data_IF_641612027110
#
_entry.id   IF_641612027110
#
_cell.length_a   1.000
_cell.length_b   1.000
_cell.length_c   1.000
_cell.angle_alpha   90.00
_cell.angle_beta   90.00
_cell.angle_gamma   90.00
#
_symmetry.space_group_name_H-M   'P 1'
#
loop_
_entity.id
_entity.type
_entity.pdbx_description
1 polymer ?
#
# COMPACT_ATOMS: atom_id res chain seq x y z
N UNK A 1 6.22 -26.00 4.27
CA UNK A 1 7.08 -24.52 4.41
C UNK A 1 6.52 -23.51 3.67
N UNK A 2 6.60 -22.20 4.11
CA UNK A 2 6.76 -21.30 2.71
C UNK A 2 7.70 -20.82 2.85
N UNK A 3 8.17 -20.65 1.46
CA UNK A 3 9.49 -19.80 0.44
C UNK A 3 9.04 -19.07 -0.60
N UNK A 4 9.37 -17.74 0.07
CA UNK A 4 9.36 -16.89 -0.73
C UNK A 4 10.60 -16.68 -2.03
N UNK A 5 10.06 -16.69 -3.42
CA UNK A 5 11.43 -16.95 -4.34
C UNK A 5 10.89 -15.23 -4.98
N UNK A 6 11.71 -14.91 -5.32
CA UNK A 6 11.95 -13.26 -5.96
C UNK A 6 12.43 -13.17 -7.02
N UNK A 7 11.61 -13.07 -8.25
CA UNK A 7 12.81 -12.96 -9.37
C UNK A 7 13.66 -12.38 -9.87
N UNK A 8 13.87 -12.72 -11.28
CA UNK A 8 15.14 -12.15 -11.58
C UNK A 8 15.61 -10.67 -11.08
N UNK A 9 16.93 -10.34 -10.57
CA UNK A 9 17.65 -9.03 -10.08
C UNK A 9 17.04 -8.79 -8.68
N UNK A 10 15.94 -9.50 -8.40
CA UNK A 10 15.85 -8.83 -6.91
C UNK A 10 16.08 -10.12 -6.07
N UNK A 11 16.89 -11.20 -5.99
CA UNK A 11 17.41 -11.96 -5.54
C UNK A 11 18.80 -11.89 -4.88
N UNK A 12 19.45 -11.09 -5.11
CA UNK A 12 20.43 -10.97 -4.75
C UNK A 12 20.08 -10.36 -3.59
N UNK A 13 21.40 -10.78 -2.65
CA UNK A 13 21.63 -9.78 -0.95
C UNK A 13 21.24 -8.75 -1.23
N UNK A 14 22.39 -7.75 -2.03
CA UNK A 14 22.41 -6.83 -2.16
C UNK A 14 21.07 -6.19 -1.96
N UNK A 15 20.32 -6.35 -3.33
CA UNK A 15 18.82 -5.97 -2.76
C UNK A 15 18.03 -6.49 -1.86
N UNK A 16 18.53 -7.18 -1.32
CA UNK A 16 17.72 -6.92 0.45
C UNK A 16 17.99 -6.25 1.42
N UNK A 17 19.50 -5.55 1.03
CA UNK A 17 20.13 -4.84 2.31
C UNK A 17 19.68 -3.53 1.62
N UNK A 18 19.75 -3.28 0.24
CA UNK A 18 19.42 -1.72 -0.21
C UNK A 18 18.02 -1.28 -0.29
N UNK A 19 16.79 -2.06 -0.17
CA UNK A 19 15.49 -2.53 0.19
C UNK A 19 15.27 -2.58 1.79
N UNK A 20 16.19 -1.92 2.72
CA UNK A 20 15.83 -2.59 4.32
C UNK A 20 14.85 -3.25 4.64
N UNK A 21 15.47 -5.03 4.50
CA UNK A 21 14.81 -5.94 4.40
C UNK A 21 15.28 -6.24 5.71
N UNK A 22 14.48 -6.51 6.77
CA UNK A 22 14.68 -6.99 8.18
C UNK A 22 14.31 -8.24 8.48
N UNK A 23 14.85 -8.44 9.59
CA UNK A 23 14.39 -9.82 10.50
C UNK A 23 14.25 -9.39 11.71
N UNK A 24 12.45 -9.55 11.86
CA UNK A 24 12.03 -9.45 12.58
C UNK A 24 11.50 -9.96 13.86
N UNK A 25 12.11 -9.67 15.60
CA UNK A 25 12.02 -10.53 16.22
C UNK A 25 11.01 -9.95 17.24
N UNK A 26 10.61 -8.39 17.10
CA UNK A 26 9.49 -7.88 18.09
C UNK A 26 8.80 -6.56 17.38
N UNK A 27 7.76 -6.30 17.67
CA UNK A 27 7.07 -5.36 17.33
C UNK A 27 6.77 -4.58 18.45
N UNK A 28 7.05 -3.10 18.12
CA UNK A 28 6.13 -1.98 19.39
C UNK A 28 7.04 -2.64 20.39
N UNK A 29 8.10 -3.26 21.01
CA UNK A 29 8.82 -3.79 22.39
C UNK A 29 8.20 -4.76 22.79
N UNK A 30 7.29 -6.07 21.97
CA UNK A 30 6.97 -7.37 22.54
C UNK A 30 7.28 -8.37 21.09
N UNK A 31 7.76 -9.10 21.68
CA UNK A 31 7.78 -10.57 21.12
C UNK A 31 6.77 -10.89 19.98
N UNK A 32 7.05 -11.21 18.99
CA UNK A 32 6.24 -11.83 18.24
C UNK A 32 5.27 -12.86 18.51
N UNK A 33 4.21 -12.63 18.32
CA UNK A 33 3.29 -13.77 18.71
C UNK A 33 2.88 -14.95 17.67
N UNK A 34 2.31 -16.02 17.39
CA UNK A 34 2.08 -16.87 16.49
C UNK A 34 1.34 -16.34 15.24
N UNK A 35 0.45 -15.58 15.42
CA UNK A 35 -0.20 -14.89 14.85
C UNK A 35 0.50 -13.90 13.81
N UNK A 36 1.06 -12.63 14.67
CA UNK A 36 2.15 -11.93 14.13
C UNK A 36 3.36 -12.48 13.24
N UNK A 37 3.69 -13.90 13.37
CA UNK A 37 4.66 -14.52 12.89
C UNK A 37 6.01 -14.82 13.56
N UNK A 38 5.85 -15.18 14.53
CA UNK A 38 6.28 -14.93 15.75
C UNK A 38 7.07 -17.26 15.59
N UNK A 39 8.22 -16.95 16.36
CA UNK A 39 8.94 -16.41 16.86
C UNK A 39 9.90 -14.90 15.57
N UNK A 40 10.00 -15.55 14.75
CA UNK A 40 11.34 -14.60 13.87
C UNK A 40 10.30 -14.52 12.61
N UNK A 41 10.56 -13.28 12.09
CA UNK A 41 9.71 -13.40 10.84
C UNK A 41 11.00 -12.36 9.45
N UNK A 42 10.91 -12.56 8.52
CA UNK A 42 11.60 -11.91 7.54
C UNK A 42 10.87 -10.76 6.67
N UNK A 43 10.61 -9.52 6.98
CA UNK A 43 10.04 -8.69 5.86
C UNK A 43 10.72 -7.52 4.99
N UNK A 44 10.23 -7.89 3.85
CA UNK A 44 10.81 -6.91 3.06
C UNK A 44 9.60 -5.62 2.77
N UNK A 45 10.16 -4.59 2.70
CA UNK A 45 9.37 -3.26 2.71
C UNK A 45 9.48 -3.10 0.99
N UNK A 46 7.92 -2.91 0.87
CA UNK A 46 7.12 -2.56 -1.06
C UNK A 46 6.98 -3.99 -1.43
N UNK A 47 7.24 -4.75 -0.67
CA UNK A 47 6.63 -6.51 -1.05
C UNK A 47 5.45 -5.99 -0.41
N UNK A 48 4.76 -7.14 -1.27
CA UNK A 48 3.18 -7.91 -0.84
C UNK A 48 3.58 -8.85 0.58
N UNK A 49 2.31 -8.85 1.31
CA UNK A 49 2.55 -9.62 2.49
C UNK A 49 2.61 -11.35 2.32
N UNK A 50 2.49 -11.86 1.01
CA UNK A 50 2.71 -12.70 0.48
C UNK A 50 4.54 -12.84 0.52
N UNK A 51 5.15 -11.66 0.39
CA UNK A 51 6.79 -12.30 0.45
C UNK A 51 7.25 -12.03 1.82
N UNK A 52 6.38 -11.59 2.99
CA UNK A 52 6.86 -11.91 3.96
C UNK A 52 6.76 -13.30 4.49
N UNK A 53 7.82 -13.69 4.76
CA UNK A 53 8.22 -15.29 5.65
C UNK A 53 8.18 -15.11 7.00
N UNK A 54 6.94 -15.72 8.03
CA UNK A 54 6.57 -15.14 9.00
C UNK A 54 6.93 -17.36 9.47
N UNK A 55 7.04 -17.20 10.88
CA UNK A 55 7.71 -18.34 11.43
C UNK A 55 8.94 -18.86 10.89
N UNK A 56 10.00 -18.11 10.62
CA UNK A 56 11.05 -18.18 9.84
C UNK A 56 11.65 -19.11 10.58
N UNK A 57 12.39 -19.94 10.33
CA UNK A 57 13.26 -21.43 10.75
C UNK A 57 14.72 -21.13 10.36
N UNK A 58 14.66 -20.67 8.83
CA UNK A 58 16.30 -20.51 8.53
C UNK A 58 16.55 -19.82 7.37
N UNK A 59 17.62 -19.51 6.96
CA UNK A 59 17.43 -18.48 5.74
C UNK A 59 18.73 -19.47 4.71
N UNK A 60 19.04 -19.69 4.04
CA UNK A 60 19.81 -20.08 3.00
C UNK A 60 20.56 -19.54 2.01
N UNK A 61 21.41 -19.14 1.65
CA UNK A 61 21.97 -18.51 0.02
C UNK A 61 22.32 -19.47 -0.43
N UNK A 62 22.21 -19.11 -1.77
CA UNK A 62 22.29 -20.51 -2.77
C UNK A 62 22.86 -20.02 -3.74
N UNK A 63 24.02 -20.27 -4.42
CA UNK A 63 24.32 -19.49 -6.07
C UNK A 63 24.32 -20.56 -6.95
N UNK A 64 22.67 -20.80 -7.31
CA UNK A 64 22.30 -21.46 -8.39
C UNK A 64 21.72 -20.69 -9.49
N UNK A 65 21.49 -20.98 -11.02
CA UNK A 65 20.94 -20.74 -11.95
C UNK A 65 19.28 -20.97 -11.99
N UNK A 66 18.84 -22.03 -11.43
CA UNK A 66 17.32 -22.50 -10.88
C UNK A 66 17.24 -22.32 -9.68
N UNK A 67 16.51 -21.56 -9.08
CA UNK A 67 15.93 -21.55 -8.13
C UNK A 67 14.99 -22.74 -7.95
N UNK A 68 14.48 -22.96 -6.66
CA UNK A 68 13.53 -24.16 -6.82
C UNK A 68 12.61 -23.56 -6.92
N UNK A 69 11.93 -24.07 -7.86
CA UNK A 69 10.33 -23.94 -8.18
C UNK A 69 8.98 -24.48 -7.56
N UNK A 70 8.80 -23.62 -6.82
CA UNK A 70 7.68 -24.29 -5.67
C UNK A 70 5.92 -24.34 -6.48
N UNK A 71 5.74 -25.18 -7.21
CA UNK A 71 4.38 -25.38 -8.17
C UNK A 71 3.25 -25.24 -7.38
N UNK A 72 3.08 -25.08 -6.08
CA UNK A 72 1.86 -24.92 -5.36
C UNK A 72 1.61 -23.86 -4.79
N UNK A 73 2.10 -23.01 -4.86
CA UNK A 73 2.15 -21.67 -4.56
C UNK A 73 2.01 -20.54 -5.85
N UNK A 74 1.23 -20.27 -6.77
CA UNK A 74 0.69 -19.14 -7.29
C UNK A 74 1.80 -18.21 -6.58
N UNK A 75 3.11 -17.67 -6.30
CA UNK A 75 3.24 -16.46 -5.87
C UNK A 75 3.38 -15.68 -6.82
N UNK A 76 2.43 -15.00 -7.30
CA UNK A 76 1.85 -13.58 -7.88
C UNK A 76 3.38 -13.80 -8.59
N UNK A 77 3.53 -14.01 -9.73
CA UNK A 77 4.96 -13.93 -10.45
C UNK A 77 4.97 -12.66 -10.20
N UNK A 78 5.79 -11.45 -9.64
CA UNK A 78 6.44 -10.24 -9.75
C UNK A 78 6.98 -10.04 -10.87
N UNK A 79 6.00 -10.43 -11.95
CA UNK A 79 5.65 -9.26 -12.96
C UNK A 79 5.58 -8.13 -12.65
N UNK A 80 6.16 -7.35 -13.24
CA UNK A 80 6.06 -5.72 -13.42
C UNK A 80 4.75 -5.56 -13.07
N UNK A 81 4.48 -5.14 -11.84
CA UNK A 81 2.80 -4.99 -11.43
C UNK A 81 2.62 -5.92 -10.23
N UNK A 82 3.49 -6.92 -9.01
CA UNK A 82 3.05 -7.52 -8.13
C UNK A 82 3.85 -6.99 -7.17
N UNK A 83 5.10 -6.08 -7.20
CA UNK A 83 5.61 -4.67 -6.08
C UNK A 83 4.13 -4.16 -5.78
N UNK A 84 3.93 -3.63 -4.35
CA UNK A 84 3.24 -3.19 -3.97
C UNK A 84 2.98 -1.45 -4.37
N UNK A 85 1.86 -0.98 -5.73
CA UNK A 85 1.81 -0.08 -6.14
C UNK A 85 1.26 0.74 -5.37
N UNK A 86 1.11 1.73 -5.82
CA UNK A 86 0.68 2.79 -4.85
C UNK A 86 -0.97 2.62 -3.99
N UNK A 87 -1.02 2.69 -3.29
CA UNK A 87 -2.44 2.50 -2.04
C UNK A 87 -2.94 3.40 -1.69
N UNK A 88 -4.29 3.66 -1.69
CA UNK A 88 -5.31 4.95 -1.23
C UNK A 88 -5.82 3.97 -0.20
N UNK A 89 -6.49 4.20 1.14
CA UNK A 89 -7.86 3.86 1.92
C UNK A 89 -8.28 5.16 3.00
N UNK A 90 -9.82 4.95 2.68
CA UNK A 90 -10.20 5.92 3.53
C UNK A 90 -10.33 5.30 4.89
N UNK A 91 -10.54 6.05 5.74
CA UNK A 91 -10.41 5.68 7.44
C UNK A 91 -11.58 5.40 8.08
N UNK A 92 -12.61 5.35 6.96
CA UNK A 92 -14.40 5.43 7.38
C UNK A 92 -14.75 4.22 6.10
N UNK A 93 -14.91 3.12 6.36
CA UNK A 93 -15.28 1.92 5.46
C UNK A 93 -16.45 2.07 5.85
N UNK A 94 -17.63 2.52 6.47
CA UNK A 94 -18.97 1.62 6.69
C UNK A 94 -19.65 2.99 5.90
N UNK A 95 -19.23 3.55 5.10
CA UNK A 95 -19.53 4.77 4.26
C UNK A 95 -19.80 6.44 5.55
N UNK A 96 -20.26 7.30 5.26
CA UNK A 96 -20.29 8.85 5.55
C UNK A 96 -22.19 9.13 5.55
N UNK A 97 -22.32 9.62 6.53
CA UNK A 97 -24.17 10.13 6.60
C UNK A 97 -23.65 11.73 6.96
N UNK A 98 -24.09 12.52 5.72
CA UNK A 98 -23.97 14.09 5.80
C UNK A 98 -25.75 14.60 5.45
N UNK A 99 -25.37 15.90 5.40
CA UNK A 99 -26.83 16.67 4.93
C UNK A 99 -26.40 17.66 4.39
N UNK A 100 -27.76 18.08 3.67
CA UNK A 100 -27.00 19.49 2.80
C UNK A 100 -26.88 20.40 3.58
N UNK A 101 -26.01 21.26 3.08
CA UNK A 101 -25.62 22.90 3.51
C UNK A 101 -24.06 22.45 4.49
N UNK A 102 -24.30 21.31 5.31
CA UNK A 102 -23.26 20.80 6.39
C UNK A 102 -21.76 20.43 5.66
N UNK A 103 -20.56 20.68 5.98
CA UNK A 103 -19.66 20.60 5.72
C UNK A 103 -19.23 19.27 6.43
N UNK A 104 -18.98 18.21 5.05
CA UNK A 104 -18.47 17.09 5.67
C UNK A 104 -16.53 16.95 5.64
N UNK A 105 -16.34 16.18 6.04
CA UNK A 105 -14.93 15.74 6.18
C UNK A 105 -14.42 14.51 5.83
N UNK A 106 -14.00 14.01 5.06
CA UNK A 106 -13.36 13.16 4.51
C UNK A 106 -11.80 12.82 4.81
N UNK A 107 -11.37 11.38 5.54
CA UNK A 107 -9.66 11.15 6.06
C UNK A 107 -9.55 9.82 5.52
N UNK A 108 -8.62 10.07 4.76
CA UNK A 108 -7.58 8.36 4.68
C UNK A 108 -6.01 8.84 4.50
N UNK A 109 -5.71 7.77 4.15
CA UNK A 109 -4.12 7.56 3.61
C UNK A 109 -4.09 7.37 2.71
N UNK A 110 -2.93 7.51 2.28
CA UNK A 110 -2.33 6.92 1.07
C UNK A 110 -0.49 6.62 1.15
N UNK A 111 -0.24 5.52 0.66
CA UNK A 111 1.25 4.89 0.49
C UNK A 111 1.11 4.28 -0.49
N UNK A 112 3.16 3.83 -0.92
CA UNK A 112 3.43 3.41 -1.90
C UNK A 112 4.83 3.37 -1.83
N UNK A 113 5.90 2.93 -2.28
CA UNK A 113 7.16 2.36 -1.62
C UNK A 113 7.78 2.28 -3.00
N UNK A 114 9.06 2.71 -2.89
CA UNK A 114 10.71 2.19 -4.01
C UNK A 114 11.33 0.79 -3.77
N UNK A 115 11.34 0.40 -4.69
CA UNK A 115 11.97 -1.00 -4.90
C UNK A 115 13.10 -0.81 -5.89
N UNK A 116 14.58 -0.16 -5.27
CA UNK A 116 15.27 0.23 -6.05
C UNK A 116 15.25 0.41 -7.54
N UNK A 117 15.82 0.64 -8.74
CA UNK A 117 14.90 1.39 -9.90
C UNK A 117 14.09 0.63 -10.54
N UNK A 118 13.64 -0.51 -10.11
CA UNK A 118 12.64 -1.33 -10.93
C UNK A 118 11.02 -0.51 -10.58
N UNK A 119 10.95 0.41 -9.59
CA UNK A 119 9.87 0.79 -9.10
C UNK A 119 9.75 2.18 -8.61
N UNK A 120 9.32 3.05 -8.85
CA UNK A 120 9.33 4.39 -7.91
C UNK A 120 7.95 4.50 -7.70
N UNK A 121 7.17 4.20 -6.08
CA UNK A 121 5.59 4.91 -6.17
C UNK A 121 5.59 5.73 -4.46
N UNK A 122 6.58 6.82 -5.47
CA UNK A 122 7.04 7.22 -4.09
C UNK A 122 5.24 8.34 -4.01
N UNK A 123 4.61 8.48 -3.19
CA UNK A 123 3.37 9.25 -2.95
C UNK A 123 3.91 10.87 -3.28
N UNK A 124 3.64 11.39 -4.71
CA UNK A 124 3.59 12.82 -4.57
C UNK A 124 2.69 13.96 -4.74
N UNK A 125 1.17 13.06 -5.49
CA UNK A 125 -0.23 13.44 -4.91
C UNK A 125 -0.73 12.99 -4.25
N UNK A 126 -2.28 13.01 -4.02
CA UNK A 126 -3.49 12.45 -4.05
C UNK A 126 -4.57 13.10 -4.82
N UNK A 127 -5.20 12.57 -5.52
CA UNK A 127 -6.14 13.23 -6.37
C UNK A 127 -7.79 12.75 -5.83
N UNK A 128 -8.28 13.49 -5.76
CA UNK A 128 -10.23 13.10 -5.52
C UNK A 128 -11.18 13.89 -6.12
N UNK A 129 -12.44 12.98 -6.27
CA UNK A 129 -13.21 13.02 -7.38
C UNK A 129 -14.59 12.44 -6.50
N UNK A 130 -15.78 13.75 -6.15
CA UNK A 130 -17.02 12.93 -6.18
C UNK A 130 -18.37 12.93 -7.15
N UNK A 131 -17.63 12.89 -8.69
CA UNK A 131 -18.39 12.38 -9.49
C UNK A 131 -18.53 10.83 -10.28
N UNK A 132 -17.53 9.88 -9.15
CA UNK A 132 -17.29 8.72 -10.28
C UNK A 132 -16.03 8.70 -10.78
N UNK A 133 -15.25 9.67 -11.05
CA UNK A 133 -13.68 10.06 -11.39
C UNK A 133 -13.81 10.41 -12.36
N UNK A 134 -14.77 11.16 -13.20
CA UNK A 134 -14.85 11.82 -14.23
C UNK A 134 -14.04 12.71 -14.13
N UNK A 135 -13.91 13.80 -13.02
CA UNK A 135 -13.24 14.96 -12.63
C UNK A 135 -12.64 14.74 -11.50
N UNK A 136 -11.38 14.89 -11.36
CA UNK A 136 -10.50 14.82 -10.21
C UNK A 136 -9.92 16.28 -9.89
N UNK A 137 -9.57 16.60 -8.25
CA UNK A 137 -9.25 17.67 -7.63
C UNK A 137 -8.02 17.13 -7.16
N UNK A 138 -7.14 17.88 -7.09
CA UNK A 138 -5.98 17.58 -6.07
C UNK A 138 -5.83 17.48 -4.41
N UNK A 139 -6.13 17.35 -3.99
CA UNK A 139 -5.80 17.48 -2.22
C UNK A 139 -5.07 17.64 -2.05
N UNK A 140 -4.76 18.65 -0.41
CA UNK A 140 -3.98 19.26 -0.01
C UNK A 140 -3.26 17.88 0.72
N UNK A 141 -1.99 17.66 0.32
CA UNK A 141 -1.14 16.64 1.14
C UNK A 141 -0.12 17.37 1.79
N UNK A 142 0.49 16.52 2.47
CA UNK A 142 2.13 17.01 3.13
C UNK A 142 3.11 17.17 2.56
N UNK A 143 3.77 18.42 2.21
CA UNK A 143 4.98 18.46 1.54
C UNK A 143 6.12 17.45 1.55
N UNK A 144 5.93 17.12 2.26
CA UNK A 144 7.24 16.00 2.63
C UNK A 144 6.58 14.52 2.77
N UNK A 145 6.99 13.90 2.10
CA UNK A 145 7.31 11.90 1.67
C UNK A 145 7.76 11.54 2.14
N UNK A 146 7.22 10.63 3.61
CA UNK A 146 8.30 10.01 4.76
C UNK A 146 8.45 8.55 3.81
N UNK A 147 8.84 7.68 3.06
CA UNK A 147 9.01 6.11 2.88
C UNK A 147 8.63 5.14 3.71
N UNK A 148 8.30 5.52 4.89
CA UNK A 148 7.85 4.90 6.05
C UNK A 148 6.78 5.31 6.77
N UNK A 149 6.24 6.28 6.41
CA UNK A 149 4.87 6.64 7.27
C UNK A 149 3.65 6.62 5.80
N UNK A 150 2.60 6.55 6.21
CA UNK A 150 1.46 6.47 5.56
C UNK A 150 1.06 8.29 5.71
N UNK A 151 1.14 8.86 3.99
CA UNK A 151 0.65 10.07 3.70
C UNK A 151 -1.09 10.09 4.10
N UNK A 152 -1.33 10.55 4.97
CA UNK A 152 -2.47 11.26 5.27
C UNK A 152 -3.04 12.34 4.50
N UNK A 153 -4.22 12.46 4.38
CA UNK A 153 -5.15 13.38 3.71
C UNK A 153 -6.15 13.57 4.23
N UNK A 154 -7.14 15.15 3.93
CA UNK A 154 -7.94 14.81 4.45
C UNK A 154 -8.67 16.02 3.45
N UNK A 155 -10.17 15.97 3.04
CA UNK A 155 -10.78 16.24 2.38
C UNK A 155 -12.11 16.73 2.87
N UNK A 156 -12.54 18.17 2.73
CA UNK A 156 -13.73 18.61 3.45
C UNK A 156 -14.67 19.41 2.12
N UNK A 157 -16.00 18.59 1.67
CA UNK A 157 -16.93 19.04 1.39
C UNK A 157 -18.12 19.61 1.71
N UNK A 158 -18.97 20.34 0.91
CA UNK A 158 -20.44 20.75 1.33
C UNK A 158 -21.32 20.23 0.31
N UNK A 159 -22.09 19.43 0.89
CA UNK A 159 -22.99 18.96 -0.16
C UNK A 159 -23.95 20.13 -0.38
N UNK A 160 -24.55 20.20 -1.27
CA UNK A 160 -25.64 20.85 -1.56
C UNK A 160 -26.80 20.44 -2.29
N UNK A 161 -27.02 19.00 -2.50
CA UNK A 161 -28.04 18.01 -3.07
C UNK A 161 -28.43 17.04 -1.66
N UNK A 162 -29.45 16.51 -1.21
CA UNK A 162 -29.29 14.90 -1.17
C UNK A 162 -29.31 14.39 -1.64
N UNK A 163 -28.91 12.92 -1.43
CA UNK A 163 -28.18 11.69 -2.32
C UNK A 163 -27.16 10.81 -1.89
N UNK A 164 -27.42 10.52 -2.90
CA UNK A 164 -26.01 9.08 -2.83
C UNK A 164 -24.67 9.37 -3.97
N UNK A 165 -23.52 9.79 -3.05
CA UNK A 165 -22.51 10.11 -3.51
C UNK A 165 -21.32 8.91 -3.80
N UNK A 166 -20.56 8.84 -4.23
CA UNK A 166 -19.78 7.55 -4.30
C UNK A 166 -17.88 8.63 -4.28
N UNK A 167 -17.43 9.16 -3.13
CA UNK A 167 -16.26 9.56 -3.03
C UNK A 167 -15.40 8.82 -3.75
N UNK A 168 -13.74 9.29 -4.68
CA UNK A 168 -12.95 8.47 -5.04
C UNK A 168 -11.65 8.85 -4.74
N UNK A 169 -10.87 8.52 -4.09
CA UNK A 169 -9.10 9.10 -3.87
C UNK A 169 -8.28 8.03 -4.75
N UNK A 170 -7.39 8.47 -4.78
CA UNK A 170 -6.01 7.57 -5.35
C UNK A 170 -4.49 8.45 -5.63
N UNK A 171 -3.82 8.02 -5.81
CA UNK A 171 -2.43 8.39 -5.49
C UNK A 171 -1.65 8.97 -6.89
N UNK A 172 -1.06 9.55 -6.86
CA UNK A 172 -0.11 9.68 -8.05
C UNK A 172 1.32 9.48 -7.33
N UNK A 173 1.92 9.22 -7.91
CA UNK A 173 3.90 9.33 -7.78
C UNK A 173 4.51 10.50 -8.46
N UNK A 174 5.44 10.49 -7.41
CA UNK A 174 6.45 11.70 -7.87
C UNK A 174 6.69 11.48 -8.94
N UNK A 175 6.78 10.28 -9.72
CA UNK A 175 7.20 10.43 -11.33
C UNK A 175 5.67 10.50 -12.18
N UNK A 176 4.68 10.84 -11.58
CA UNK A 176 3.43 10.65 -12.79
C UNK A 176 3.28 9.53 -12.91
N UNK A 177 3.35 8.29 -12.35
CA UNK A 177 2.65 7.42 -12.32
C UNK A 177 1.57 7.10 -11.49
N UNK A 178 0.35 6.83 -12.20
CA UNK A 178 -1.28 6.52 -11.24
C UNK A 178 -1.34 5.62 -10.54
N UNK A 179 -2.08 5.36 -9.33
CA UNK A 179 -2.49 4.35 -9.14
C UNK A 179 -3.44 3.71 -9.82
N UNK A 180 -3.42 1.91 -9.51
CA UNK A 180 -4.09 1.23 -10.62
C UNK A 180 -5.37 1.15 -10.45
N UNK A 181 -5.89 1.33 -8.97
CA UNK A 181 -7.10 1.29 -8.39
C UNK A 181 -7.47 2.19 -7.66
N UNK A 182 -8.49 2.73 -7.29
CA UNK A 182 -9.21 3.93 -6.90
C UNK A 182 -9.84 3.55 -5.46
N UNK A 183 -9.53 4.24 -4.46
CA UNK A 183 -10.34 3.65 -2.89
C UNK A 183 -11.52 4.88 -3.40
N UNK A 184 -12.85 4.23 -2.78
CA UNK A 184 -14.52 4.38 -2.80
C UNK A 184 -14.79 4.37 -1.80
N UNK A 185 -15.46 5.40 -1.45
CA UNK A 185 -16.85 5.49 0.13
C UNK A 185 -18.15 6.13 -0.50
N UNK A 186 -18.93 5.04 0.07
CA UNK A 186 -20.22 5.98 -0.25
C UNK A 186 -20.32 7.32 0.85
N UNK A 187 -21.30 8.07 0.44
CA UNK A 187 -21.71 8.82 1.44
C UNK A 187 -23.37 9.05 1.19
N UNK A 188 -24.31 9.39 1.96
CA UNK A 188 -25.37 9.16 2.28
C UNK A 188 -25.78 10.34 2.39
N UNK A 189 -26.43 11.31 1.59
CA UNK A 189 -26.48 12.91 1.84
C UNK A 189 -28.24 13.30 2.43
N UNK A 190 -28.68 13.41 3.18
CA UNK A 190 -29.91 13.67 3.25
C UNK A 190 -29.89 15.29 3.52
N UNK A 191 -31.96 15.41 3.47
CA UNK A 191 -32.15 17.02 3.44
C UNK A 191 -31.26 18.19 5.03
#
# INVERSE_FOLDING_TARGET
>A
GWTAIYPDGATDLQSYIDNDAVIVLERYGHDLNIAQGGPVEIFVPGTGGTATVKNLVGIKFSKTDNPPVYSDIAVPSIEAGALINMNTSWFDNDGVQAKVGEPVTLEGASWGWTFGDACNYEVGKILFSLDYGQNWTEVDSPDSFDPYQWTHFTMTWTPEKAGTYIAKAKAVSKNGVEQGKDASIIIQVSE
#
